data_IF_616312354496
#
_entry.id   IF_616312354496
#
_cell.length_a   1.000
_cell.length_b   1.000
_cell.length_c   1.000
_cell.angle_alpha   90.00
_cell.angle_beta   90.00
_cell.angle_gamma   90.00
#
_symmetry.space_group_name_H-M   'P 1'
#
loop_
_entity.id
_entity.type
_entity.pdbx_description
1 polymer ?
#
# COMPACT_ATOMS: atom_id res chain seq x y z
N UNK A 1 -14.28 -13.15 8.53
CA UNK A 1 -13.36 -14.52 8.29
C UNK A 1 -11.82 -13.61 8.64
N UNK A 2 -11.02 -14.67 9.05
CA UNK A 2 -9.59 -13.98 9.61
C UNK A 2 -8.69 -15.21 9.30
N UNK A 3 -7.72 -14.95 8.40
CA UNK A 3 -6.88 -16.03 8.53
C UNK A 3 -6.07 -15.77 7.16
N UNK A 4 -4.69 -16.63 6.84
CA UNK A 4 -4.36 -16.93 5.94
C UNK A 4 -4.61 -17.50 4.50
N UNK A 5 -4.52 -16.72 3.43
CA UNK A 5 -5.24 -16.91 2.28
C UNK A 5 -4.09 -17.39 0.86
N UNK A 6 -4.36 -18.25 0.21
CA UNK A 6 -3.43 -18.41 -0.64
C UNK A 6 -3.74 -17.73 -1.70
N UNK A 7 -3.33 -16.62 -2.82
CA UNK A 7 -3.27 -16.23 -4.10
C UNK A 7 -2.80 -16.89 -5.26
N UNK A 8 -3.61 -16.86 -6.39
CA UNK A 8 -2.98 -17.31 -7.06
C UNK A 8 -2.75 -16.33 -8.59
N UNK A 9 -1.30 -15.49 -9.06
CA UNK A 9 -0.96 -15.11 -10.07
C UNK A 9 -1.37 -15.29 -11.15
N UNK A 10 -1.86 -14.38 -12.29
CA UNK A 10 -2.12 -15.33 -13.69
C UNK A 10 -0.68 -15.48 -14.54
N UNK A 11 0.68 -16.05 -13.85
CA UNK A 11 1.53 -16.18 -14.15
C UNK A 11 1.90 -17.68 -13.53
N UNK A 12 0.89 -18.54 -12.63
CA UNK A 12 1.30 -19.55 -11.93
C UNK A 12 1.61 -19.45 -10.48
N UNK A 13 2.35 -18.04 -10.19
CA UNK A 13 2.66 -17.98 -8.69
C UNK A 13 1.88 -18.38 -7.80
N UNK A 14 2.24 -18.84 -7.17
CA UNK A 14 1.33 -19.30 -5.71
C UNK A 14 1.93 -18.06 -4.80
N UNK A 15 1.31 -17.33 -3.77
CA UNK A 15 1.28 -16.84 -2.72
C UNK A 15 1.05 -16.69 -1.40
N UNK A 16 1.37 -16.67 -0.11
CA UNK A 16 0.30 -16.32 1.02
C UNK A 16 -0.17 -15.00 1.09
N UNK A 17 -1.11 -14.46 1.66
CA UNK A 17 -2.10 -13.49 2.18
C UNK A 17 -2.31 -13.58 3.42
N UNK A 18 -2.70 -12.39 4.18
CA UNK A 18 -3.37 -11.92 5.10
C UNK A 18 -4.43 -11.64 5.14
N UNK A 19 -5.84 -11.81 5.27
CA UNK A 19 -7.14 -11.50 4.62
C UNK A 19 -8.00 -11.76 6.21
N UNK A 20 -8.83 -10.42 5.95
CA UNK A 20 -10.00 -10.03 6.94
C UNK A 20 -11.28 -9.65 6.36
N UNK A 21 -12.72 -10.40 6.10
CA UNK A 21 -13.48 -9.82 5.27
C UNK A 21 -14.72 -10.23 6.62
N UNK A 22 -14.93 -8.82 6.88
CA UNK A 22 -16.21 -8.01 7.70
C UNK A 22 -16.94 -8.86 7.26
N UNK A 23 -18.58 -9.07 7.84
CA UNK A 23 -19.32 -9.04 7.27
C UNK A 23 -20.04 -7.94 6.61
N UNK A 24 -21.10 -8.16 5.22
CA UNK A 24 -21.70 -6.48 4.69
C UNK A 24 -20.29 -6.26 4.17
N UNK A 25 -19.41 -6.31 4.18
CA UNK A 25 -18.42 -5.50 3.80
C UNK A 25 -18.64 -5.79 1.65
N UNK A 26 -18.90 -4.17 1.15
CA UNK A 26 -19.13 -3.44 0.10
C UNK A 26 -18.06 -3.41 -0.58
N UNK A 27 -17.06 -2.93 -0.56
CA UNK A 27 -15.60 -2.63 -0.74
C UNK A 27 -14.37 -3.78 -0.52
N UNK A 28 -13.38 -4.20 -1.43
CA UNK A 28 -12.11 -4.34 -1.24
C UNK A 28 -10.81 -3.33 -1.14
N UNK A 29 -10.01 -3.79 0.16
CA UNK A 29 -8.99 -3.22 0.11
C UNK A 29 -7.50 -3.87 0.25
N UNK A 30 -6.45 -3.78 -0.66
CA UNK A 30 -5.22 -3.98 -1.07
C UNK A 30 -4.23 -3.49 -0.27
N UNK A 31 -3.57 -3.74 0.74
CA UNK A 31 -2.35 -3.12 1.57
C UNK A 31 -1.40 -4.00 0.75
N UNK A 32 -0.73 -2.79 0.32
CA UNK A 32 0.65 -3.35 -0.07
C UNK A 32 1.65 -3.47 1.14
N UNK A 33 2.52 -4.38 1.19
CA UNK A 33 3.77 -4.51 2.53
C UNK A 33 5.02 -3.26 1.81
N UNK A 34 5.48 -2.96 3.58
CA UNK A 34 6.79 -2.28 3.45
C UNK A 34 8.18 -3.35 2.73
N UNK A 35 9.22 -2.80 3.08
CA UNK A 35 10.21 -3.59 2.76
C UNK A 35 10.61 -4.98 3.76
N UNK A 36 9.44 -5.19 4.71
CA UNK A 36 9.70 -5.76 5.86
C UNK A 36 8.80 -6.79 6.08
N UNK A 37 8.51 -7.28 4.76
CA UNK A 37 7.01 -8.33 4.72
C UNK A 37 5.47 -8.33 5.34
N UNK A 38 4.87 -9.26 5.29
CA UNK A 38 3.49 -9.67 6.04
C UNK A 38 3.85 -9.24 7.45
N UNK A 39 4.59 -8.57 7.84
CA UNK A 39 4.67 -8.74 9.42
C UNK A 39 3.85 -7.93 10.19
N UNK A 40 3.51 -8.15 11.40
CA UNK A 40 2.71 -7.26 12.60
C UNK A 40 2.09 -6.29 12.10
N UNK A 41 3.35 -5.36 11.61
CA UNK A 41 2.31 -4.20 11.69
C UNK A 41 1.36 -4.05 9.85
N UNK A 42 2.18 -4.55 9.22
CA UNK A 42 0.86 -4.91 8.13
C UNK A 42 -0.28 -5.68 8.27
N UNK A 43 -0.03 -6.36 9.03
CA UNK A 43 -1.66 -7.23 9.45
C UNK A 43 -2.23 -6.29 10.37
N UNK A 44 -1.60 -5.24 11.18
CA UNK A 44 -2.37 -4.56 11.65
C UNK A 44 -3.04 -3.70 11.26
N UNK A 45 -2.53 -3.32 9.84
CA UNK A 45 -2.99 -2.21 8.71
C UNK A 45 -4.56 -3.04 8.11
N UNK A 46 -4.51 -4.30 7.76
CA UNK A 46 -5.39 -4.94 7.34
C UNK A 46 -6.25 -5.03 8.17
N UNK A 47 -6.27 -5.52 9.45
CA UNK A 47 -7.41 -5.15 10.62
C UNK A 47 -8.23 -4.18 10.47
N UNK A 48 -7.05 -3.07 11.32
CA UNK A 48 -7.89 -1.70 11.37
C UNK A 48 -8.68 -1.33 9.81
N UNK A 49 -8.08 -1.36 8.50
CA UNK A 49 -9.03 -1.04 7.45
C UNK A 49 -10.24 -2.33 7.30
N UNK A 50 -10.49 -3.48 7.82
CA UNK A 50 -11.53 -4.21 8.10
C UNK A 50 -12.25 -3.86 9.48
N UNK A 51 -11.70 -2.95 10.18
CA UNK A 51 -12.66 -2.46 11.29
C UNK A 51 -13.39 -1.42 10.74
N UNK A 52 -13.21 -0.77 10.01
CA UNK A 52 -13.68 0.54 8.94
C UNK A 52 -14.87 -0.58 7.88
N UNK A 53 -15.09 -1.47 8.03
CA UNK A 53 -15.70 -2.56 7.08
C UNK A 53 -15.03 -3.21 5.79
N UNK A 54 -14.11 -2.39 5.21
CA UNK A 54 -13.45 -2.57 4.08
C UNK A 54 -13.01 -4.57 4.23
N UNK A 55 -13.82 -5.44 3.06
CA UNK A 55 -12.82 -6.76 3.15
C UNK A 55 -11.54 -6.27 2.70
N UNK A 56 -10.22 -6.81 3.47
CA UNK A 56 -8.83 -6.42 3.52
C UNK A 56 -7.77 -7.54 3.29
N UNK A 57 -7.05 -7.43 2.30
CA UNK A 57 -5.89 -8.31 1.89
C UNK A 57 -4.77 -7.46 1.85
N UNK A 58 -3.59 -8.40 2.03
CA UNK A 58 -2.01 -8.20 2.00
C UNK A 58 -1.39 -9.31 1.51
N UNK A 59 -1.68 -9.56 0.14
CA UNK A 59 -0.26 -10.19 -0.31
C UNK A 59 1.01 -10.15 0.04
N UNK A 60 1.68 -11.18 0.39
CA UNK A 60 2.65 -11.69 0.74
C UNK A 60 4.13 -11.63 -0.54
N UNK A 61 4.19 -10.60 -1.15
CA UNK A 61 5.06 -10.13 -2.01
C UNK A 61 6.45 -11.00 -2.25
N UNK A 62 7.24 -11.12 -1.02
CA UNK A 62 8.47 -11.77 -1.11
C UNK A 62 8.27 -13.44 -1.37
N UNK A 63 7.42 -13.81 -1.04
CA UNK A 63 7.05 -15.23 -1.64
C UNK A 63 7.62 -15.66 -3.17
N UNK A 64 7.52 -14.94 -3.75
CA UNK A 64 8.34 -14.99 -5.61
C UNK A 64 10.01 -15.10 -5.34
N UNK A 65 10.63 -14.58 -3.70
CA UNK A 65 11.81 -15.26 -3.66
C UNK A 65 11.88 -15.92 -2.38
N UNK A 66 11.34 -15.39 -1.46
CA UNK A 66 11.43 -16.41 0.09
C UNK A 66 9.77 -16.23 0.77
N UNK A 67 9.51 -17.46 1.04
CA UNK A 67 8.28 -17.48 2.07
C UNK A 67 8.47 -17.19 3.08
N UNK A 68 7.40 -16.88 4.21
CA UNK A 68 7.38 -16.36 5.59
C UNK A 68 8.20 -15.66 5.89
N UNK A 69 8.87 -14.16 4.87
CA UNK A 69 9.25 -13.09 5.18
C UNK A 69 9.21 -12.17 6.23
N UNK A 70 8.88 -12.49 7.87
CA UNK A 70 9.08 -11.12 8.26
C UNK A 70 9.92 -10.37 8.62
N UNK A 71 10.20 -8.99 8.80
CA UNK A 71 11.45 -8.63 9.18
C UNK A 71 11.39 -7.69 10.44
N UNK A 72 12.38 -7.48 10.84
CA UNK A 72 12.68 -6.11 11.86
C UNK A 72 12.90 -4.92 11.50
N UNK A 73 12.49 -4.12 11.90
CA UNK A 73 12.85 -2.69 11.58
C UNK A 73 14.33 -2.17 11.93
N UNK A 74 15.24 -3.01 12.09
CA UNK A 74 16.41 -2.26 12.53
C UNK A 74 17.29 -2.47 11.16
N UNK A 75 18.80 -2.32 11.27
CA UNK A 75 19.77 -2.47 10.45
C UNK A 75 19.88 -3.52 9.09
N UNK A 76 19.79 -4.64 10.34
CA UNK A 76 20.21 -6.06 9.05
C UNK A 76 18.62 -6.38 8.05
N UNK A 77 17.44 -5.91 8.96
CA UNK A 77 16.01 -6.16 8.29
C UNK A 77 15.63 -5.36 7.21
N UNK A 78 16.61 -3.78 7.32
CA UNK A 78 16.01 -2.93 6.27
C UNK A 78 17.30 -3.58 5.46
N UNK A 79 18.49 -3.91 5.32
CA UNK A 79 19.17 -4.18 4.30
C UNK A 79 18.83 -5.60 3.57
N UNK A 80 17.96 -6.83 4.50
CA UNK A 80 17.66 -7.98 3.71
C UNK A 80 16.58 -7.83 2.78
N UNK A 81 15.60 -6.52 3.63
CA UNK A 81 14.61 -5.93 2.93
C UNK A 81 14.32 -5.17 1.50
N UNK A 82 15.67 -4.48 1.24
CA UNK A 82 16.05 -3.90 0.21
C UNK A 82 15.93 -4.67 -0.91
N UNK A 83 17.01 -6.26 -0.25
CA UNK A 83 17.83 -7.25 -1.42
C UNK A 83 16.06 -7.70 -1.69
N UNK A 84 15.52 -8.11 -0.81
CA UNK A 84 14.60 -8.80 -1.06
C UNK A 84 13.22 -7.99 -2.12
N UNK A 85 13.16 -6.61 -1.97
CA UNK A 85 12.27 -5.67 -3.19
C UNK A 85 13.05 -5.47 -4.20
N UNK A 86 14.50 -5.34 -4.44
CA UNK A 86 15.00 -5.64 -5.42
C UNK A 86 15.03 -7.00 -6.49
N UNK A 87 15.27 -7.65 -5.88
CA UNK A 87 15.13 -8.97 -6.26
C UNK A 87 13.33 -9.66 -6.85
N UNK A 88 12.65 -8.90 -6.06
CA UNK A 88 11.15 -9.64 -6.74
C UNK A 88 10.71 -8.97 -8.33
N UNK A 89 11.47 -7.55 -8.09
CA UNK A 89 11.42 -6.71 -9.41
C UNK A 89 9.98 -6.15 -9.59
N UNK A 90 9.48 -4.97 -10.17
CA UNK A 90 7.65 -4.24 -10.32
C UNK A 90 6.85 -5.29 -11.25
N UNK A 91 7.36 -6.06 -12.11
CA UNK A 91 6.34 -6.69 -13.08
C UNK A 91 5.93 -7.86 -12.75
N UNK A 92 6.66 -8.77 -12.10
CA UNK A 92 6.45 -10.08 -10.63
C UNK A 92 5.15 -9.38 -9.70
N UNK A 93 5.53 -8.12 -8.79
CA UNK A 93 4.89 -7.61 -7.59
C UNK A 93 3.83 -7.21 -8.51
N UNK A 94 3.93 -6.72 -9.88
CA UNK A 94 2.54 -6.15 -9.83
C UNK A 94 0.86 -7.57 -10.21
N UNK A 95 1.68 -8.56 -10.39
CA UNK A 95 1.13 -9.57 -10.69
C UNK A 95 0.30 -10.18 -9.30
N UNK A 96 1.10 -10.22 -8.61
CA UNK A 96 0.45 -11.17 -6.92
C UNK A 96 0.01 -9.72 -6.54
N UNK A 97 -0.08 -8.28 -7.15
CA UNK A 97 -1.20 -7.33 -6.60
C UNK A 97 -2.69 -7.58 -7.68
N UNK A 98 -2.12 -7.44 -8.66
CA UNK A 98 -3.57 -7.77 -9.91
C UNK A 98 -4.18 -9.16 -9.13
N UNK A 99 -3.85 -10.09 -8.87
CA UNK A 99 -4.24 -11.22 -7.97
C UNK A 99 -5.25 -10.83 -6.75
N UNK A 100 -4.32 -10.04 -6.11
CA UNK A 100 -5.15 -9.52 -4.88
C UNK A 100 -6.68 -8.56 -5.48
N UNK A 101 -6.09 -7.33 -6.22
CA UNK A 101 -7.49 -6.79 -6.58
C UNK A 101 -8.48 -7.87 -7.30
N UNK A 102 -7.89 -8.94 -8.22
CA UNK A 102 -9.20 -9.74 -8.67
C UNK A 102 -9.65 -10.80 -7.48
N UNK A 103 -9.43 -10.95 -6.74
CA UNK A 103 -9.79 -12.11 -5.90
C UNK A 103 -10.85 -10.85 -4.84
N UNK A 104 -10.59 -9.87 -4.73
CA UNK A 104 -11.28 -8.67 -3.96
C UNK A 104 -12.61 -7.87 -4.37
N UNK A 105 -12.17 -8.06 -6.22
CA UNK A 105 -13.69 -7.60 -7.27
C UNK A 105 -14.47 -7.80 -6.66
N UNK A 106 -14.62 -9.49 -6.57
CA UNK A 106 -15.66 -9.98 -6.41
C UNK A 106 -17.15 -9.25 -5.05
N UNK A 107 -16.35 -8.64 -4.36
CA UNK A 107 -17.08 -7.68 -3.27
C UNK A 107 -17.42 -6.33 -3.50
N UNK A 108 -16.92 -6.45 -5.16
CA UNK A 108 -17.14 -4.85 -4.67
C UNK A 108 -16.33 -3.69 -5.50
N UNK A 109 -16.13 -2.18 -5.86
CA UNK A 109 -14.92 -1.44 -6.43
C UNK A 109 -13.99 -1.79 -5.19
N UNK A 110 -12.53 -1.93 -5.41
CA UNK A 110 -11.34 -2.06 -5.04
C UNK A 110 -10.58 -1.21 -4.96
N UNK A 111 -9.90 -0.95 -3.72
CA UNK A 111 -8.67 0.55 -3.70
C UNK A 111 -7.50 -0.42 -3.44
N UNK A 112 -6.22 0.30 -3.81
CA UNK A 112 -4.89 -0.53 -3.55
C UNK A 112 -4.13 0.23 -2.76
N UNK A 113 -3.93 0.39 -1.09
CA UNK A 113 -2.76 1.05 -0.58
C UNK A 113 -1.53 0.22 -0.17
N UNK A 114 -0.59 1.05 -0.50
CA UNK A 114 1.02 0.80 0.06
C UNK A 114 1.49 1.47 0.93
N UNK A 115 2.79 0.81 1.23
CA UNK A 115 3.61 1.71 2.38
C UNK A 115 5.03 1.35 1.76
N UNK A 116 5.82 3.02 1.56
CA UNK A 116 7.15 2.27 1.44
C UNK A 116 7.12 1.91 -0.20
N UNK A 117 7.62 1.02 0.14
CA UNK A 117 7.85 -0.07 -1.56
C UNK A 117 6.73 -0.11 -2.03
N UNK A 118 5.47 -0.55 -1.09
CA UNK A 118 4.35 -0.80 -2.03
C UNK A 118 3.54 0.90 -1.92
N UNK A 119 4.05 1.76 -1.44
CA UNK A 119 3.56 2.75 -1.66
C UNK A 119 3.78 3.34 -3.30
N UNK A 120 5.05 2.71 -4.14
CA UNK A 120 5.05 2.80 -5.16
C UNK A 120 4.58 1.59 -6.08
N UNK A 121 4.16 0.52 -5.52
CA UNK A 121 3.24 -0.60 -6.33
C UNK A 121 1.93 0.13 -6.03
N UNK A 122 1.54 1.07 -5.36
CA UNK A 122 -0.09 1.48 -5.48
C UNK A 122 -0.12 2.51 -6.30
N UNK A 123 1.52 3.42 -6.60
CA UNK A 123 1.27 4.14 -7.76
C UNK A 123 1.55 3.43 -9.42
N UNK A 124 1.88 2.59 -9.10
CA UNK A 124 2.21 1.52 -10.44
C UNK A 124 0.66 1.19 -10.67
N UNK A 125 -0.32 0.75 -9.74
CA UNK A 125 -1.58 0.23 -9.57
C UNK A 125 -2.77 0.86 -10.26
N UNK A 126 -2.27 2.07 -9.91
CA UNK A 126 -3.24 3.47 -10.55
C UNK A 126 -3.27 3.52 -11.85
N UNK A 127 -1.93 3.02 -12.37
CA UNK A 127 -1.80 3.57 -14.06
C UNK A 127 -1.99 1.71 -15.04
N UNK A 128 -2.20 0.83 -13.86
CA UNK A 128 -2.13 -0.67 -14.71
C UNK A 128 -3.01 -1.60 -14.22
N UNK A 129 -4.03 -1.56 -13.46
CA UNK A 129 -4.75 -2.07 -13.10
C UNK A 129 -6.27 -1.65 -12.58
N UNK A 130 -7.21 -2.27 -12.91
CA UNK A 130 -9.00 -1.86 -12.49
C UNK A 130 -9.39 -1.15 -11.34
N UNK A 131 -8.95 -0.74 -10.60
CA UNK A 131 -8.41 -0.45 -9.22
C UNK A 131 -9.70 1.16 -8.93
N UNK A 132 -10.69 1.41 -7.91
CA UNK A 132 -11.32 2.70 -8.06
C UNK A 132 -10.73 3.61 -7.59
N UNK A 133 -9.63 3.26 -6.77
CA UNK A 133 -8.63 4.39 -5.80
C UNK A 133 -7.43 3.82 -5.85
N UNK A 134 -6.51 4.34 -5.38
CA UNK A 134 -4.65 4.06 -5.68
C UNK A 134 -4.28 4.91 -4.53
N UNK A 135 -3.95 4.93 -3.04
CA UNK A 135 -3.18 5.71 -2.17
C UNK A 135 -1.57 5.28 -1.38
N UNK A 136 -0.57 6.18 -1.81
CA UNK A 136 0.83 5.58 -1.42
C UNK A 136 1.44 6.43 -0.33
N UNK A 137 1.62 5.75 0.36
CA UNK A 137 2.33 6.61 2.20
C UNK A 137 3.76 5.92 1.74
N UNK A 138 4.62 7.09 1.49
CA UNK A 138 5.80 7.46 1.22
C UNK A 138 6.61 6.58 0.60
N UNK A 139 6.16 6.46 -0.81
CA UNK A 139 6.61 5.71 -1.89
C UNK A 139 7.89 6.00 -2.66
N UNK A 140 9.01 5.74 -2.30
CA UNK A 140 10.13 6.52 -2.47
C UNK A 140 10.64 6.39 -4.10
N UNK A 141 9.81 5.49 -4.47
CA UNK A 141 10.76 5.13 -5.56
C UNK A 141 9.72 5.88 -6.97
N UNK A 142 8.20 6.39 -6.26
CA UNK A 142 7.55 7.25 -7.17
C UNK A 142 7.83 7.75 -8.27
N UNK A 143 8.69 9.09 -7.75
CA UNK A 143 9.68 10.16 -8.65
C UNK A 143 10.27 8.91 -9.96
N UNK A 144 11.28 8.04 -9.71
CA UNK A 144 11.94 7.14 -10.99
C UNK A 144 10.55 6.70 -11.69
N UNK A 145 9.32 6.85 -11.74
CA UNK A 145 7.96 6.26 -12.35
C UNK A 145 7.43 7.18 -12.71
N UNK A 146 7.95 8.70 -12.52
CA UNK A 146 7.07 9.90 -12.79
C UNK A 146 6.47 9.46 -14.48
N UNK A 147 6.73 8.70 -15.40
CA UNK A 147 6.42 8.53 -16.43
C UNK A 147 5.21 7.88 -16.53
N UNK A 148 4.96 6.91 -15.33
CA UNK A 148 4.05 6.09 -15.11
C UNK A 148 2.78 6.75 -15.05
N UNK A 149 1.59 6.94 -15.89
CA UNK A 149 0.67 7.92 -15.56
C UNK A 149 -0.66 7.56 -15.18
N UNK A 150 -1.18 7.77 -13.68
CA UNK A 150 -1.80 6.94 -12.98
C UNK A 150 -3.79 7.31 -13.41
N UNK A 151 -4.46 6.56 -14.07
CA UNK A 151 -5.56 6.20 -14.58
C UNK A 151 -6.54 6.86 -13.17
N UNK A 152 -6.13 5.80 -12.50
CA UNK A 152 -7.48 5.75 -11.26
C UNK A 152 -7.16 7.03 -10.36
N UNK A 153 -8.08 7.18 -9.45
CA UNK A 153 -8.08 8.80 -8.79
C UNK A 153 -6.60 8.04 -7.27
N UNK A 154 -5.80 9.32 -7.46
CA UNK A 154 -4.71 8.77 -6.59
C UNK A 154 -4.37 9.58 -5.55
N UNK A 155 -4.05 9.16 -4.11
CA UNK A 155 -3.46 10.55 -3.40
C UNK A 155 -2.02 9.67 -2.33
N UNK A 156 -1.21 10.60 -2.02
CA UNK A 156 -0.10 10.29 -2.30
C UNK A 156 0.73 11.29 -0.83
N UNK A 157 1.17 9.96 0.29
CA UNK A 157 1.25 10.74 1.47
C UNK A 157 2.88 10.94 2.13
N UNK A 158 3.44 11.91 2.12
CA UNK A 158 5.07 12.07 2.55
C UNK A 158 5.01 13.11 3.69
N UNK A 159 6.30 12.79 4.28
CA UNK A 159 6.67 13.38 5.17
C UNK A 159 7.68 14.53 4.68
N UNK A 160 7.84 15.35 5.49
CA UNK A 160 8.66 16.50 4.68
C UNK A 160 10.27 16.50 5.59
N UNK A 161 10.18 15.52 6.40
CA UNK A 161 11.51 15.53 6.95
C UNK A 161 12.19 13.99 6.62
N UNK A 162 11.91 13.60 5.74
CA UNK A 162 11.73 11.83 4.63
C UNK A 162 13.14 12.37 3.88
N UNK A 163 14.41 11.87 4.81
CA UNK A 163 15.61 11.94 3.84
C UNK A 163 15.94 10.94 3.03
N UNK A 164 14.92 9.72 2.44
CA UNK A 164 15.03 8.92 1.47
C UNK A 164 14.09 9.52 0.17
N UNK A 165 12.96 10.37 0.46
CA UNK A 165 12.25 11.12 -0.73
C UNK A 165 12.36 12.65 -0.68
N UNK A 166 13.49 13.83 -0.88
CA UNK A 166 13.57 15.11 -1.15
C UNK A 166 12.09 15.64 -1.49
N UNK A 167 11.85 16.48 -0.83
CA UNK A 167 10.71 17.19 -1.56
C UNK A 167 10.60 17.63 -2.61
N UNK A 168 11.93 18.18 -3.22
CA UNK A 168 11.60 18.84 -4.75
C UNK A 168 10.90 17.51 -5.63
N UNK A 169 11.33 16.98 -5.44
CA UNK A 169 11.08 15.32 -5.73
C UNK A 169 9.80 15.05 -5.66
N UNK A 170 8.86 15.34 -4.37
CA UNK A 170 7.35 15.61 -3.92
C UNK A 170 6.63 16.49 -4.56
N UNK A 171 7.27 17.79 -4.76
CA UNK A 171 6.46 19.06 -5.46
C UNK A 171 6.85 18.35 -7.42
N UNK A 172 7.78 18.06 -7.92
CA UNK A 172 7.82 17.44 -9.11
C UNK A 172 6.98 16.79 -9.46
N UNK A 173 6.38 15.38 -8.83
CA UNK A 173 5.37 14.64 -9.13
C UNK A 173 3.80 15.24 -8.79
N UNK A 174 3.81 16.43 -7.82
CA UNK A 174 2.52 17.25 -7.82
C UNK A 174 2.52 18.15 -9.13
N UNK A 175 3.23 18.43 -9.53
CA UNK A 175 3.07 19.42 -10.88
C UNK A 175 3.40 18.38 -11.94
N UNK A 176 3.73 17.63 -12.53
CA UNK A 176 3.98 16.31 -13.98
C UNK A 176 2.49 15.98 -13.50
N UNK A 177 1.80 15.76 -12.62
CA UNK A 177 0.22 14.98 -12.37
C UNK A 177 -0.81 15.87 -11.49
N UNK A 178 -0.84 16.82 -11.87
CA UNK A 178 -1.95 17.50 -11.21
C UNK A 178 -3.41 17.21 -10.37
N UNK A 179 -3.50 15.81 -11.24
CA UNK A 179 -4.75 15.24 -10.82
C UNK A 179 -4.51 14.38 -9.62
N UNK A 180 -3.36 14.12 -9.25
CA UNK A 180 -2.86 13.58 -7.96
C UNK A 180 -2.91 14.37 -7.14
N UNK A 181 -3.97 13.75 -5.84
CA UNK A 181 -3.91 14.31 -4.63
C UNK A 181 -2.63 14.17 -3.75
N UNK A 182 -2.00 15.48 -3.17
CA UNK A 182 -0.50 15.07 -2.45
C UNK A 182 -0.35 16.19 -0.73
N UNK A 183 -0.29 15.28 0.10
CA UNK A 183 -0.12 15.87 1.31
C UNK A 183 1.31 15.86 1.71
N UNK A 184 2.18 16.75 2.03
CA UNK A 184 3.07 16.64 2.87
C UNK A 184 2.79 16.59 4.40
N UNK A 185 3.15 16.09 5.52
CA UNK A 185 3.23 16.30 6.61
C UNK A 185 4.45 16.71 7.45
N UNK A 186 4.69 17.92 8.08
CA UNK A 186 5.47 18.73 8.46
C UNK A 186 6.66 18.33 9.31
N UNK A 187 6.00 17.56 10.11
CA UNK A 187 7.00 16.77 11.54
C UNK A 187 7.21 15.41 10.83
N UNK A 188 6.87 14.78 9.95
CA UNK A 188 6.51 13.24 9.85
C UNK A 188 8.49 13.36 9.14
N UNK A 189 8.72 12.07 9.22
CA UNK A 189 9.50 11.01 8.79
C UNK A 189 8.92 10.02 7.40
N UNK A 190 10.21 9.43 7.09
CA UNK A 190 9.87 8.26 6.33
C UNK A 190 9.14 6.79 7.51
N UNK A 191 8.37 6.59 7.10
CA UNK A 191 7.86 5.31 7.95
C UNK A 191 6.86 6.12 8.85
N UNK A 192 6.26 7.57 9.07
CA UNK A 192 5.92 8.20 9.94
C UNK A 192 4.48 7.31 10.08
N UNK A 193 3.70 6.32 9.38
CA UNK A 193 2.09 5.70 9.95
C UNK A 193 2.41 4.16 10.77
N UNK A 194 3.56 4.02 10.77
CA UNK A 194 4.44 2.67 10.95
C UNK A 194 4.81 2.89 12.87
N UNK A 195 3.84 2.33 13.91
CA UNK A 195 4.28 2.54 15.13
C UNK A 195 4.63 1.54 15.52
N UNK A 196 5.45 0.85 14.75
CA UNK A 196 6.49 -0.05 15.08
C UNK A 196 8.13 0.38 15.28
N UNK A 197 7.57 1.71 14.62
CA UNK A 197 9.55 2.34 14.21
C UNK A 197 9.77 3.79 14.79
N UNK A 198 11.02 4.05 15.28
CA UNK A 198 10.83 5.51 15.92
C UNK A 198 10.44 6.66 15.28
N UNK A 199 10.74 6.43 13.92
CA UNK A 199 9.58 7.20 13.21
C UNK A 199 8.60 7.95 13.23
N UNK A 200 7.38 7.12 14.55
CA UNK A 200 6.09 7.43 14.24
C UNK A 200 5.32 8.76 14.70
N UNK A 201 4.83 9.09 13.99
CA UNK A 201 3.99 10.30 14.20
C UNK A 201 2.59 10.63 14.18
N UNK A 202 2.30 10.06 15.30
CA UNK A 202 0.47 10.05 15.64
C UNK A 202 0.00 10.78 15.23
N UNK A 203 -0.09 12.23 15.17
CA UNK A 203 -0.85 13.56 14.86
C UNK A 203 -0.89 13.13 12.73
N UNK A 204 0.08 12.81 12.13
CA UNK A 204 0.63 12.92 11.32
C UNK A 204 -0.18 11.70 10.44
N UNK A 205 0.09 10.41 11.43
CA UNK A 205 -0.41 9.09 10.93
C UNK A 205 -1.78 9.15 11.50
N UNK A 206 -2.49 10.08 11.85
CA UNK A 206 -4.01 9.68 11.89
C UNK A 206 -4.53 10.62 10.87
N UNK A 207 -4.37 11.96 10.84
CA UNK A 207 -4.51 12.87 9.76
C UNK A 207 -4.55 12.06 8.24
N UNK A 208 -3.40 11.29 8.27
CA UNK A 208 -3.15 10.43 7.16
C UNK A 208 -3.96 9.74 6.21
N UNK A 209 -4.57 8.61 7.80
CA UNK A 209 -5.23 7.64 8.00
C UNK A 209 -6.61 8.36 7.33
N UNK A 210 -7.44 9.43 8.38
CA UNK A 210 -8.62 9.97 7.96
C UNK A 210 -8.48 10.41 6.62
N UNK A 211 -7.72 11.28 5.91
CA UNK A 211 -7.96 11.56 4.60
C UNK A 211 -7.67 10.62 3.47
N UNK A 212 -7.05 9.50 3.75
CA UNK A 212 -7.44 8.05 3.27
C UNK A 212 -8.67 7.95 3.12
N UNK A 213 -9.16 7.37 4.07
CA UNK A 213 -10.66 7.17 3.96
C UNK A 213 -12.03 8.08 3.65
N UNK A 214 -11.57 9.82 3.67
CA UNK A 214 -12.01 10.56 3.14
C UNK A 214 -12.21 10.26 1.79
N UNK A 215 -10.82 10.28 0.82
CA UNK A 215 -10.79 10.25 -0.10
C UNK A 215 -11.10 8.83 -0.90
N UNK A 216 -11.03 7.67 -0.03
CA UNK A 216 -11.81 6.52 -0.44
C UNK A 216 -13.34 6.40 -0.72
N UNK A 217 -14.03 7.06 0.30
CA UNK A 217 -15.43 7.15 0.25
C UNK A 217 -15.55 8.15 -1.21
N UNK A 218 -14.76 9.44 -1.29
CA UNK A 218 -15.19 10.34 -2.49
C UNK A 218 -15.41 9.75 -3.52
N UNK A 219 -14.62 8.50 -3.72
CA UNK A 219 -14.20 7.39 -4.78
C UNK A 219 -15.17 5.98 -4.98
N UNK A 220 -16.07 5.87 -4.28
CA UNK A 220 -16.79 5.02 -4.41
C UNK A 220 -16.52 4.04 -3.75
N UNK A 221 -15.52 4.01 -2.78
CA UNK A 221 -14.86 3.02 -1.83
C UNK A 221 -15.59 3.12 -0.23
N UNK A 222 -16.27 2.27 0.00
CA UNK A 222 -17.01 2.40 0.80
C UNK A 222 -17.26 1.27 1.73
N UNK A 223 -16.49 1.33 2.96
CA UNK A 223 -16.37 -0.35 4.42
C UNK A 223 -18.28 -0.97 4.06
N UNK A 224 -18.80 -0.63 5.00
CA UNK A 224 -20.27 -1.06 4.81
C UNK A 224 -20.96 -0.68 4.55
N UNK A 225 -22.02 -0.81 3.64
CA UNK A 225 -23.58 0.27 3.36
C UNK A 225 -24.06 1.00 4.69
N UNK A 226 -24.39 2.27 4.44
CA UNK A 226 -25.00 2.75 5.47
C UNK A 226 -26.37 2.18 5.43
#
# INVERSE_FOLDING_TARGET
MTGNFRLTADDGHQLDAYEVCPEGATSGVVIIQEIFGVNPHIRSLVDRYAAQGFHTIAPALFDRVESDVELDYDGPGIERGRDLAMAVRWEPAMRDVAAAVTHLSVTGPVAVIGYCFGGSLAWLSAGELPVAAAVGYYGGQIHGLIDRIPQAPTLLHFGELDHAIPLEQVYEIAETHPSVEVHVYGQAQHGFSCDARDSYDADSAALAFERTLSFLAANGVTGIAA
#
